data_IF_026725871778
#
_entry.id   IF_026725871778
#
_cell.length_a   1.000
_cell.length_b   1.000
_cell.length_c   1.000
_cell.angle_alpha   90.00
_cell.angle_beta   90.00
_cell.angle_gamma   90.00
#
_symmetry.space_group_name_H-M   'P 1'
#
loop_
_entity.id
_entity.type
_entity.pdbx_description
1 polymer ?
#
# COMPACT_ATOMS: atom_id res chain seq x y z
N UNK A 1 24.75 -4.76 -11.83
CA UNK A 1 23.81 -3.70 -12.19
C UNK A 1 23.44 -4.89 -13.61
N UNK A 2 23.77 -4.91 -14.64
CA UNK A 2 23.81 -5.93 -15.75
C UNK A 2 22.96 -7.46 -14.98
N UNK A 3 23.53 -8.25 -14.51
CA UNK A 3 23.24 -9.11 -13.74
C UNK A 3 21.62 -9.23 -13.11
N UNK A 4 21.57 -8.10 -12.52
CA UNK A 4 20.56 -7.67 -11.98
C UNK A 4 19.14 -7.17 -12.36
N UNK A 5 19.52 -6.76 -13.47
CA UNK A 5 18.53 -6.28 -14.52
C UNK A 5 18.31 -7.10 -15.07
N UNK A 6 18.73 -8.42 -15.57
CA UNK A 6 18.24 -9.42 -16.24
C UNK A 6 18.01 -10.07 -15.29
N UNK A 7 18.05 -10.64 -13.98
CA UNK A 7 16.98 -11.00 -12.99
C UNK A 7 15.87 -10.80 -13.07
N UNK A 8 15.56 -9.63 -12.44
CA UNK A 8 14.62 -8.61 -12.80
C UNK A 8 13.43 -9.09 -13.58
N UNK A 9 14.20 -8.58 -14.95
CA UNK A 9 13.33 -8.89 -16.51
C UNK A 9 12.82 -10.78 -16.02
N UNK A 10 13.84 -11.71 -15.83
CA UNK A 10 13.48 -12.80 -16.64
C UNK A 10 12.22 -13.40 -15.64
N UNK A 11 12.81 -13.07 -14.15
CA UNK A 11 11.33 -13.21 -13.51
C UNK A 11 10.45 -12.31 -13.18
N UNK A 12 10.68 -11.51 -14.04
CA UNK A 12 9.08 -10.56 -14.36
C UNK A 12 8.71 -10.84 -15.52
N UNK A 13 8.88 -11.32 -16.16
CA UNK A 13 8.43 -12.12 -17.45
C UNK A 13 7.04 -13.11 -17.38
N UNK A 14 7.72 -14.33 -16.79
CA UNK A 14 6.71 -15.40 -16.57
C UNK A 14 6.94 -15.58 -14.85
N UNK A 15 6.53 -14.57 -13.60
CA UNK A 15 6.58 -15.24 -12.73
C UNK A 15 5.64 -16.10 -12.15
N UNK A 16 6.39 -17.06 -11.35
CA UNK A 16 5.69 -18.12 -10.44
C UNK A 16 4.37 -17.43 -9.94
N UNK A 17 3.15 -18.12 -9.95
CA UNK A 17 1.72 -17.95 -9.16
C UNK A 17 1.61 -18.74 -7.74
N UNK A 18 1.25 -17.89 -7.11
CA UNK A 18 0.56 -16.02 -7.07
C UNK A 18 2.14 -15.57 -6.93
N UNK A 19 1.69 -14.33 -7.63
CA UNK A 19 2.72 -13.04 -7.84
C UNK A 19 1.96 -12.13 -6.99
N UNK A 20 3.00 -11.97 -6.01
CA UNK A 20 2.91 -10.96 -4.85
C UNK A 20 3.83 -9.84 -4.88
N UNK A 21 3.31 -8.46 -5.21
CA UNK A 21 4.42 -7.03 -5.26
C UNK A 21 3.61 -6.76 -3.95
N UNK A 22 4.85 -6.10 -3.24
CA UNK A 22 4.69 -5.25 -2.24
C UNK A 22 5.55 -3.99 -2.53
N UNK A 23 4.67 -2.50 -2.51
CA UNK A 23 4.84 -0.98 -2.49
C UNK A 23 4.85 -0.34 -1.25
N UNK A 24 5.54 0.32 -1.68
CA UNK A 24 5.68 1.25 0.23
C UNK A 24 6.37 2.49 -0.61
N UNK A 25 6.14 3.61 0.09
CA UNK A 25 7.04 4.95 -0.36
C UNK A 25 6.13 6.30 0.42
N UNK A 26 6.38 7.35 0.39
CA UNK A 26 5.60 8.11 1.05
C UNK A 26 5.06 9.16 -0.09
N UNK A 27 5.03 8.81 -2.07
CA UNK A 27 4.28 9.38 -2.87
C UNK A 27 3.40 8.40 -3.28
N UNK A 28 2.48 8.47 -4.00
CA UNK A 28 1.84 7.57 -5.16
C UNK A 28 2.64 8.25 -6.59
N UNK A 29 2.97 9.54 -6.43
CA UNK A 29 3.36 10.18 -7.99
C UNK A 29 4.23 9.17 -8.52
N UNK A 30 5.90 9.41 -7.43
CA UNK A 30 6.78 8.53 -7.48
C UNK A 30 6.66 7.14 -8.31
N UNK A 31 5.37 6.51 -7.91
CA UNK A 31 5.64 5.09 -8.16
C UNK A 31 3.99 4.52 -9.01
N UNK A 32 3.55 5.67 -9.82
CA UNK A 32 2.44 5.42 -10.65
C UNK A 32 2.79 4.57 -11.78
N UNK A 33 4.09 4.76 -12.56
CA UNK A 33 4.54 3.89 -13.53
C UNK A 33 4.48 2.12 -12.94
N UNK A 34 5.60 2.45 -11.85
CA UNK A 34 5.88 1.23 -11.36
C UNK A 34 4.40 -0.08 -11.16
N UNK A 35 3.52 1.12 -10.26
CA UNK A 35 2.40 0.03 -10.13
C UNK A 35 1.44 -0.40 -11.12
N UNK A 36 1.22 0.63 -12.14
CA UNK A 36 0.45 0.38 -13.66
C UNK A 36 1.48 -0.84 -14.38
N UNK A 37 2.81 -1.41 -14.54
CA UNK A 37 3.25 -1.93 -15.39
C UNK A 37 3.12 -3.39 -14.13
N UNK A 38 2.92 -3.10 -12.96
CA UNK A 38 2.98 -4.55 -11.94
C UNK A 38 1.41 -4.93 -12.31
N UNK A 39 0.68 -3.88 -12.40
CA UNK A 39 -0.63 -4.41 -11.78
C UNK A 39 -1.05 -5.40 -13.53
N UNK A 40 0.04 -5.18 -14.87
CA UNK A 40 -0.50 -6.35 -15.61
C UNK A 40 -0.10 -8.07 -15.12
N UNK A 41 0.81 -8.42 -14.57
CA UNK A 41 1.01 -9.58 -13.62
C UNK A 41 1.10 -9.84 -12.70
N UNK A 42 1.08 -8.95 -11.43
CA UNK A 42 0.35 -9.58 -10.14
C UNK A 42 -0.64 -9.81 -10.05
N UNK A 43 -0.92 -11.26 -8.95
CA UNK A 43 -2.16 -11.82 -8.59
C UNK A 43 -2.16 -10.56 -7.68
N UNK A 44 -1.71 -9.94 -6.42
CA UNK A 44 -1.98 -9.48 -5.05
C UNK A 44 -0.92 -8.22 -4.98
N UNK A 45 -1.29 -7.26 -4.53
CA UNK A 45 -0.64 -5.83 -4.40
C UNK A 45 -0.94 -5.45 -3.06
N UNK A 46 0.41 -5.18 -1.99
CA UNK A 46 0.24 -4.37 -1.07
C UNK A 46 0.86 -3.40 -0.95
N UNK A 47 0.06 -2.15 -0.68
CA UNK A 47 0.40 -0.89 -0.83
C UNK A 47 0.60 -0.62 1.06
N UNK A 48 2.10 -0.20 1.62
CA UNK A 48 2.60 0.54 2.09
C UNK A 48 3.12 1.75 2.53
N UNK A 49 2.96 2.10 3.42
CA UNK A 49 4.18 3.45 3.30
C UNK A 49 2.81 4.97 3.57
N UNK A 50 3.49 6.58 3.80
CA UNK A 50 2.49 7.03 3.61
C UNK A 50 1.81 7.19 1.85
N UNK A 51 2.25 6.78 1.05
CA UNK A 51 1.65 6.57 -0.10
C UNK A 51 0.06 5.65 -0.10
N UNK A 52 0.11 5.04 0.93
CA UNK A 52 -1.38 4.35 1.09
C UNK A 52 -2.61 5.45 1.75
N UNK A 53 -1.90 6.40 2.36
CA UNK A 53 -2.94 7.52 2.66
C UNK A 53 -3.86 8.12 1.64
N UNK A 54 -3.16 8.11 0.56
CA UNK A 54 -4.01 8.93 -0.59
C UNK A 54 -5.00 7.93 -1.41
N UNK A 55 -4.30 6.53 -1.37
CA UNK A 55 -5.58 5.59 -1.56
C UNK A 55 -6.78 5.57 -0.56
N UNK A 56 -5.84 5.12 0.80
CA UNK A 56 -7.40 5.60 1.98
C UNK A 56 -8.29 6.82 1.71
N UNK A 57 -7.90 7.77 1.36
CA UNK A 57 -8.59 9.11 1.46
C UNK A 57 -9.30 9.24 0.45
N UNK A 58 -8.75 8.80 -1.20
CA UNK A 58 -9.48 7.93 -1.84
C UNK A 58 -10.93 6.99 -2.27
N UNK A 59 -11.07 6.39 -0.88
CA UNK A 59 -11.95 5.24 -0.40
C UNK A 59 -12.41 5.96 0.68
N UNK A 60 -12.46 7.38 1.05
CA UNK A 60 -13.79 8.26 1.56
C UNK A 60 -13.07 8.21 3.35
N UNK A 61 -12.30 7.02 3.84
CA UNK A 61 -11.21 6.68 4.86
C UNK A 61 -10.18 8.67 5.51
N UNK A 62 -11.39 8.36 6.82
CA UNK A 62 -10.44 9.78 7.07
C UNK A 62 -8.59 9.21 7.57
N UNK A 63 -7.94 10.31 7.31
CA UNK A 63 -6.30 9.93 7.58
C UNK A 63 -5.87 11.09 8.38
N UNK A 64 -6.27 11.76 8.93
CA UNK A 64 -6.00 12.92 10.01
C UNK A 64 -5.17 13.91 9.37
N UNK A 65 -3.93 13.99 10.02
CA UNK A 65 -3.07 14.85 9.96
C UNK A 65 -1.64 14.02 8.82
N UNK A 66 -1.77 12.94 8.42
CA UNK A 66 -1.29 11.91 7.81
C UNK A 66 -0.93 12.44 6.65
N UNK A 67 0.60 11.99 6.21
CA UNK A 67 1.23 12.42 4.62
C UNK A 67 -0.31 12.03 3.50
N UNK A 68 -0.48 13.03 2.66
CA UNK A 68 -1.39 12.40 1.24
C UNK A 68 -0.59 13.41 0.53
N UNK A 69 -1.25 13.11 -0.90
CA UNK A 69 -1.00 14.12 -2.10
C UNK A 69 -2.54 14.25 -2.72
N UNK A 70 -3.31 15.19 -2.04
CA UNK A 70 -3.92 15.93 -2.47
C UNK A 70 -5.15 15.62 -3.56
N UNK A 71 -4.16 16.22 -4.83
CA UNK A 71 -4.22 16.51 -5.96
C UNK A 71 -4.02 15.28 -6.40
N UNK A 72 -3.58 13.73 -6.13
CA UNK A 72 -3.41 12.70 -6.85
C UNK A 72 -4.63 11.64 -5.92
N UNK A 73 -5.57 12.03 -5.34
CA UNK A 73 -6.59 11.01 -4.88
C UNK A 73 -7.58 11.00 -6.04
N UNK A 74 -8.00 11.34 -6.83
CA UNK A 74 -8.90 11.11 -8.42
C UNK A 74 -7.91 9.76 -8.70
N UNK A 75 -7.10 9.73 -9.19
CA UNK A 75 -5.94 8.96 -10.13
C UNK A 75 -5.36 8.17 -9.23
N UNK A 76 -5.80 7.93 -7.47
CA UNK A 76 -5.54 7.03 -6.73
C UNK A 76 -6.96 6.28 -7.07
N UNK A 77 -7.96 6.58 -7.23
CA UNK A 77 -9.80 6.02 -6.64
C UNK A 77 -9.44 5.28 -8.65
N UNK A 78 -8.78 5.85 -9.45
CA UNK A 78 -8.36 5.54 -10.62
C UNK A 78 -7.92 3.96 -10.79
N UNK A 79 -6.90 4.03 -10.26
CA UNK A 79 -6.17 3.07 -10.22
C UNK A 79 -6.66 1.86 -9.33
N UNK A 80 -7.51 2.15 -8.25
CA UNK A 80 -7.99 1.00 -7.19
C UNK A 80 -9.09 0.23 -8.62
N UNK A 81 -10.16 1.28 -9.12
CA UNK A 81 -10.65 0.45 -10.12
C UNK A 81 -10.30 -0.11 -11.20
N UNK A 82 -8.74 0.13 -11.79
CA UNK A 82 -7.78 -0.32 -12.77
C UNK A 82 -7.70 -1.45 -12.18
N UNK A 83 -7.12 -2.18 -11.05
CA UNK A 83 -6.68 -3.14 -10.26
C UNK A 83 -8.57 -4.34 -10.04
N UNK A 84 -9.40 -4.03 -9.75
CA UNK A 84 -10.54 -4.26 -10.11
C UNK A 84 -10.77 -4.71 -11.23
N UNK A 85 -10.60 -3.89 -12.10
CA UNK A 85 -11.33 -4.28 -13.71
C UNK A 85 -10.24 -5.53 -14.28
N UNK A 86 -8.97 -5.45 -13.90
CA UNK A 86 -8.11 -6.19 -14.40
C UNK A 86 -7.81 -7.64 -13.47
N UNK A 87 -8.55 -7.67 -12.56
CA UNK A 87 -8.83 -8.88 -11.65
C UNK A 87 -7.30 -8.97 -10.68
N UNK A 88 -6.50 -7.64 -10.16
CA UNK A 88 -5.44 -7.51 -9.18
C UNK A 88 -5.83 -7.26 -7.82
N UNK A 89 -5.81 -8.21 -6.76
CA UNK A 89 -6.02 -7.94 -5.44
C UNK A 89 -5.29 -6.90 -4.85
N UNK A 90 -5.84 -5.71 -5.24
CA UNK A 90 -4.84 -4.04 -4.57
C UNK A 90 -5.58 -4.32 -2.89
N UNK A 91 -4.24 -4.25 -2.12
CA UNK A 91 -4.58 -4.48 -0.26
C UNK A 91 -4.01 -3.38 0.38
N UNK A 92 -4.97 -2.68 0.61
CA UNK A 92 -4.77 -1.29 1.65
C UNK A 92 -4.38 -2.04 2.98
N UNK A 93 -3.84 -0.57 3.75
CA UNK A 93 -3.80 -1.25 4.95
C UNK A 93 -4.91 -0.76 5.66
N UNK A 94 -5.54 -2.19 6.86
CA UNK A 94 -7.04 -1.98 7.40
C UNK A 94 -6.82 -1.70 8.83
N UNK A 95 -5.80 -1.17 9.37
CA UNK A 95 -5.55 -0.65 10.77
C UNK A 95 -4.54 0.19 10.74
N UNK A 96 -3.92 1.07 11.54
CA UNK A 96 -2.33 2.01 11.44
C UNK A 96 -1.69 1.50 13.05
N UNK A 97 -0.64 2.41 12.97
CA UNK A 97 -0.26 2.90 14.24
C UNK A 97 -0.14 4.30 13.75
N UNK A 98 -1.09 5.06 14.70
CA UNK A 98 -0.92 6.64 14.34
C UNK A 98 0.06 6.87 15.17
N UNK A 99 0.46 8.07 15.79
CA UNK A 99 1.18 8.88 16.50
C UNK A 99 0.81 10.82 16.46
N UNK A 100 0.66 11.25 17.27
CA UNK A 100 0.67 13.03 16.83
C UNK A 100 1.92 13.92 16.62
N UNK A 101 3.04 13.01 16.65
CA UNK A 101 4.16 13.47 15.67
C UNK A 101 5.14 12.37 15.90
N UNK A 102 6.28 12.99 14.77
CA UNK A 102 6.94 11.61 13.89
C UNK A 102 8.61 11.88 14.78
N UNK A 103 8.80 11.90 16.26
CA UNK A 103 9.68 12.27 16.58
C UNK A 103 10.10 10.66 17.23
N UNK A 104 11.54 9.87 17.65
CA UNK A 104 11.66 9.02 18.76
C UNK A 104 11.05 9.31 20.25
N UNK A 105 10.26 8.15 21.00
CA UNK A 105 9.66 8.37 22.12
C UNK A 105 8.29 8.73 21.86
N UNK A 106 7.74 9.37 20.82
CA UNK A 106 6.38 9.65 20.42
C UNK A 106 5.61 8.63 21.12
N UNK A 107 4.37 9.50 21.97
CA UNK A 107 3.34 8.17 21.90
C UNK A 107 2.60 7.83 21.07
N UNK A 108 2.48 6.47 20.56
CA UNK A 108 1.83 5.42 19.33
C UNK A 108 0.75 4.84 19.87
N UNK A 109 -0.01 4.72 18.33
CA UNK A 109 -1.46 3.90 19.75
C UNK A 109 -1.88 2.87 18.05
N UNK A 110 -1.92 1.87 18.39
CA UNK A 110 -2.85 1.48 16.72
C UNK A 110 -4.23 1.66 16.54
N UNK A 111 -4.78 1.81 15.84
CA UNK A 111 -6.33 2.05 15.42
C UNK A 111 -6.92 1.38 15.70
N UNK A 112 -8.39 1.31 15.44
CA UNK A 112 -9.40 0.60 15.39
C UNK A 112 -8.84 0.13 14.00
N UNK A 113 -10.11 -0.80 13.07
CA UNK A 113 -10.00 -1.30 11.89
C UNK A 113 -10.67 -0.22 10.94
N UNK A 114 -10.08 0.61 10.13
CA UNK A 114 -10.16 1.54 9.44
C UNK A 114 -11.45 1.71 8.39
N UNK A 115 -12.16 2.66 8.43
CA UNK A 115 -13.63 2.59 7.56
C UNK A 115 -14.00 4.24 7.32
N UNK A 116 -14.71 4.55 6.12
CA UNK A 116 -15.07 5.77 6.24
C UNK A 116 -15.71 6.54 7.58
N UNK A 117 -16.18 5.79 8.62
CA UNK A 117 -16.25 6.28 9.94
C UNK A 117 -15.60 6.19 11.03
N UNK A 118 -14.44 5.57 11.16
CA UNK A 118 -13.01 5.06 11.99
C UNK A 118 -11.81 5.31 10.96
N UNK A 119 -11.34 6.48 10.79
CA UNK A 119 -10.20 6.54 10.08
C UNK A 119 -8.63 6.90 11.51
N UNK A 120 -7.77 7.74 10.88
CA UNK A 120 -6.70 7.94 11.19
C UNK A 120 -7.83 9.23 12.70
N UNK A 121 -7.44 9.26 13.67
CA UNK A 121 -7.74 10.25 14.19
C UNK A 121 -7.30 11.63 13.75
N UNK A 122 -8.38 13.06 14.16
CA UNK A 122 -7.77 14.46 14.02
C UNK A 122 -6.40 14.60 14.70
N UNK A 123 -5.76 14.98 14.36
CA UNK A 123 -4.11 15.77 14.66
C UNK A 123 -3.54 14.73 15.17
N UNK A 124 -3.85 13.01 14.53
CA UNK A 124 -2.75 12.25 14.54
C UNK A 124 -2.42 11.52 13.06
N UNK A 125 -1.35 10.83 12.78
CA UNK A 125 -0.88 10.34 11.43
C UNK A 125 -0.37 9.11 11.36
N UNK A 126 -0.93 8.33 10.84
CA UNK A 126 -0.52 7.09 10.53
C UNK A 126 0.99 7.59 9.95
N UNK A 127 1.90 6.32 10.86
CA UNK A 127 3.49 6.14 11.09
C UNK A 127 4.01 4.81 10.87
N UNK A 128 3.05 3.45 10.85
CA UNK A 128 3.48 2.52 9.85
C UNK A 128 1.93 1.63 10.09
N UNK A 129 1.78 0.93 9.51
CA UNK A 129 0.62 -0.27 9.42
C UNK A 129 0.32 -1.31 11.03
N UNK A 130 -0.96 -1.46 11.06
CA UNK A 130 -1.15 -1.56 12.21
C UNK A 130 -1.06 -3.45 11.74
N UNK A 131 -1.22 -3.67 13.68
CA UNK A 131 -1.14 -5.15 13.60
C UNK A 131 -2.06 -6.27 12.85
N UNK A 132 -3.34 -5.82 12.41
CA UNK A 132 -3.92 -6.55 11.68
C UNK A 132 -3.32 -6.42 10.17
N UNK A 133 -3.18 -5.00 9.69
CA UNK A 133 -2.72 -5.45 8.27
C UNK A 133 -1.07 -5.66 8.51
N UNK A 134 -0.45 -5.94 9.25
CA UNK A 134 0.50 -6.80 9.52
C UNK A 134 0.16 -8.78 9.16
N UNK A 135 -0.89 -8.86 10.33
CA UNK A 135 -1.16 -10.73 9.80
C UNK A 135 -1.79 -10.26 8.18
N UNK A 136 -2.56 -9.59 7.62
CA UNK A 136 -2.93 -10.00 6.53
C UNK A 136 -2.06 -9.82 5.39
N UNK A 137 -0.86 -8.66 5.88
CA UNK A 137 0.03 -8.68 4.48
C UNK A 137 0.81 -9.98 4.84
N UNK A 138 1.19 -10.91 6.24
CA UNK A 138 1.81 -12.16 6.43
C UNK A 138 0.99 -12.98 5.57
N UNK A 139 -0.51 -13.67 5.59
CA UNK A 139 -0.94 -14.20 5.21
C UNK A 139 -0.83 -13.91 3.52
N UNK A 140 -0.90 -13.22 3.03
CA UNK A 140 -0.94 -12.70 1.65
C UNK A 140 0.07 -13.16 0.79
N UNK A 141 1.57 -13.21 1.21
CA UNK A 141 3.13 -13.22 1.52
C UNK A 141 3.09 -14.72 1.78
N UNK A 142 2.45 -15.31 2.81
CA UNK A 142 3.06 -16.56 2.83
C UNK A 142 2.23 -17.74 1.82
N UNK A 143 1.61 -17.18 0.69
CA UNK A 143 0.91 -17.50 -0.50
C UNK A 143 1.43 -17.19 -1.59
N UNK A 144 2.62 -16.39 -1.43
CA UNK A 144 3.37 -16.17 -2.70
C UNK A 144 4.09 -17.59 -3.29
N UNK A 145 4.50 -18.00 -4.53
CA UNK A 145 5.68 -18.19 -5.20
C UNK A 145 6.50 -17.16 -5.96
N UNK A 146 5.78 -16.19 -6.16
CA UNK A 146 6.90 -15.30 -6.35
C UNK A 146 6.70 -14.00 -5.66
N UNK A 147 7.50 -12.97 -5.10
CA UNK A 147 7.38 -11.51 -3.71
C UNK A 147 8.30 -10.89 -5.24
N UNK A 148 8.06 -9.63 -5.40
CA UNK A 148 8.63 -8.10 -5.42
C UNK A 148 8.40 -7.61 -4.28
N UNK A 149 9.36 -7.15 -3.53
CA UNK A 149 9.12 -5.79 -2.40
C UNK A 149 9.92 -4.30 -2.86
#
# INVERSE_FOLDING_TARGET
MEKELKHLRDGLEKPARPFVVILGGAKVSDKIGVLKALMEKADTILIGGAMANTFLKAEGIPVGASRVESDKVDLARELLDTAKRRGVKLVLPIDAVEAEEIRPGARMRNTSRLSPQHGISDGWQAVDIGAATIALYQDEIAKAETILW
#
